data_IF_522484458687
#
_entry.id   IF_522484458687
#
_cell.length_a   1.000
_cell.length_b   1.000
_cell.length_c   1.000
_cell.angle_alpha   90.00
_cell.angle_beta   90.00
_cell.angle_gamma   90.00
#
_symmetry.space_group_name_H-M   'P 1'
#
loop_
_entity.id
_entity.type
_entity.pdbx_description
1 polymer ?
#
# COMPACT_ATOMS: atom_id res chain seq x y z
N UNK A 1 -56.53 -4.60 16.95
CA UNK A 1 -55.35 -3.84 16.44
C UNK A 1 -55.11 -4.30 15.35
N UNK A 2 -55.30 -3.05 14.12
CA UNK A 2 -55.85 -3.39 13.17
C UNK A 2 -54.88 -3.62 12.19
N UNK A 3 -54.71 -4.44 10.92
CA UNK A 3 -53.68 -4.67 10.55
C UNK A 3 -52.88 -3.45 9.69
N UNK A 4 -53.42 -2.56 9.10
CA UNK A 4 -53.19 -1.00 8.77
C UNK A 4 -52.38 -0.71 9.71
N UNK A 5 -51.94 -0.93 11.41
CA UNK A 5 -50.63 -0.36 12.08
C UNK A 5 -49.79 -1.17 11.72
N UNK A 6 -49.89 -2.63 11.58
CA UNK A 6 -49.05 -3.21 11.40
C UNK A 6 -48.21 -3.13 10.27
N UNK A 7 -48.78 -2.74 9.35
CA UNK A 7 -47.75 -2.64 7.78
C UNK A 7 -47.42 -1.37 8.06
N UNK A 8 -47.41 -0.73 8.82
CA UNK A 8 -46.32 1.03 8.89
C UNK A 8 -45.16 0.70 10.09
N UNK A 9 -45.47 -0.37 10.81
CA UNK A 9 -44.07 -0.89 11.24
C UNK A 9 -43.15 -1.39 10.94
N UNK A 10 -43.20 -2.36 10.05
CA UNK A 10 -42.41 -3.13 8.83
C UNK A 10 -41.79 -2.27 7.80
N UNK A 11 -42.09 -0.95 7.43
CA UNK A 11 -41.24 -0.09 6.67
C UNK A 11 -40.19 0.79 7.26
N UNK A 12 -39.93 0.74 8.48
CA UNK A 12 -39.16 1.74 9.35
C UNK A 12 -38.00 0.68 10.17
N UNK A 13 -37.54 -0.54 9.40
CA UNK A 13 -35.99 -1.15 8.73
C UNK A 13 -35.28 -0.84 7.68
N UNK A 14 -35.41 0.19 7.73
CA UNK A 14 -34.38 0.81 6.55
C UNK A 14 -32.96 0.61 7.25
N UNK A 15 -32.45 -0.32 6.93
CA UNK A 15 -31.09 -0.26 8.18
C UNK A 15 -29.89 0.23 7.32
N UNK A 16 -29.51 1.52 8.61
CA UNK A 16 -28.67 2.40 8.42
C UNK A 16 -27.13 1.77 7.80
N UNK A 17 -26.80 1.26 6.69
CA UNK A 17 -26.15 1.27 6.30
C UNK A 17 -24.84 1.71 6.33
N UNK A 18 -23.91 1.60 7.55
CA UNK A 18 -22.75 2.53 7.41
C UNK A 18 -22.13 2.05 6.16
N UNK A 19 -22.39 3.03 5.24
CA UNK A 19 -21.49 3.24 4.11
C UNK A 19 -20.36 3.54 4.04
N UNK A 20 -19.17 3.68 3.70
CA UNK A 20 -17.76 3.79 4.07
C UNK A 20 -17.92 5.32 3.29
N UNK A 21 -17.55 6.64 4.12
CA UNK A 21 -17.38 7.70 3.95
C UNK A 21 -16.54 8.10 2.65
N UNK A 22 -15.28 6.90 2.01
CA UNK A 22 -14.72 7.16 1.05
C UNK A 22 -14.31 6.01 0.33
N UNK A 23 -14.54 5.79 -1.14
CA UNK A 23 -14.46 5.05 -1.74
C UNK A 23 -13.04 5.14 -3.15
N UNK A 24 -11.95 4.26 -3.09
CA UNK A 24 -11.05 3.72 -3.99
C UNK A 24 -12.04 3.74 -5.21
N UNK A 25 -11.17 3.94 -6.60
CA UNK A 25 -11.69 3.79 -7.54
C UNK A 25 -11.42 2.09 -7.54
N UNK A 26 -10.29 2.09 -7.21
CA UNK A 26 -9.14 0.14 -7.03
C UNK A 26 -8.52 0.35 -6.32
N UNK A 27 -8.54 -0.73 -5.26
CA UNK A 27 -8.20 -0.92 -4.01
C UNK A 27 -6.61 -2.10 -4.20
N UNK A 28 -6.60 -2.37 -5.63
CA UNK A 28 -5.08 -3.53 -5.96
C UNK A 28 -4.50 -2.50 -7.28
N UNK A 29 -3.25 -2.32 -7.70
CA UNK A 29 -2.75 -2.02 -8.71
C UNK A 29 -1.48 -3.33 -8.59
N UNK A 30 -1.33 -3.55 -9.97
CA UNK A 30 -0.22 -4.04 -10.50
C UNK A 30 0.60 -3.33 -11.26
N UNK A 31 1.83 -3.16 -10.81
CA UNK A 31 2.98 -2.69 -11.37
C UNK A 31 3.85 -3.55 -12.12
N UNK A 32 3.08 -4.64 -12.98
CA UNK A 32 3.89 -5.41 -13.95
C UNK A 32 5.27 -5.90 -13.06
N UNK A 33 6.00 -5.81 -14.67
CA UNK A 33 7.39 -5.96 -14.14
C UNK A 33 8.22 -5.09 -13.91
N UNK A 34 9.52 -5.18 -12.81
CA UNK A 34 10.27 -3.73 -12.82
C UNK A 34 12.12 -4.42 -12.96
N UNK A 35 12.98 -3.46 -13.23
CA UNK A 35 14.30 -4.34 -12.88
C UNK A 35 14.49 -3.66 -11.41
N UNK A 36 15.13 -4.45 -10.87
CA UNK A 36 15.94 -4.28 -9.27
C UNK A 36 16.95 -2.60 -9.40
N UNK A 37 17.67 -2.77 -10.34
CA UNK A 37 18.19 -1.99 -10.88
C UNK A 37 18.13 0.08 -11.54
N UNK A 38 16.61 -0.24 -11.70
CA UNK A 38 15.96 1.17 -12.09
C UNK A 38 16.00 1.95 -11.40
N UNK A 39 16.39 3.35 -12.88
CA UNK A 39 16.87 4.65 -12.21
C UNK A 39 15.61 5.03 -11.78
N UNK A 40 14.39 4.79 -12.74
CA UNK A 40 12.61 5.66 -12.50
C UNK A 40 12.02 4.44 -11.58
N UNK A 41 11.84 4.73 -10.45
CA UNK A 41 10.95 4.45 -9.75
C UNK A 41 9.56 3.99 -10.15
N UNK A 42 8.54 3.12 -9.92
CA UNK A 42 7.93 2.48 -10.37
C UNK A 42 6.78 3.59 -9.66
N UNK A 43 5.79 4.10 -9.75
CA UNK A 43 4.62 5.06 -9.40
C UNK A 43 3.31 3.95 -9.37
N UNK A 44 2.39 4.41 -8.58
CA UNK A 44 0.55 3.99 -9.04
C UNK A 44 0.25 5.11 -8.19
N UNK A 45 -1.09 5.38 -8.62
CA UNK A 45 -2.07 6.20 -8.61
C UNK A 45 -3.18 5.69 -8.19
N UNK A 46 -3.89 6.00 -6.87
CA UNK A 46 -4.84 5.55 -6.05
C UNK A 46 -6.13 6.92 -6.20
N UNK A 47 -7.25 6.70 -6.96
CA UNK A 47 -8.35 8.05 -6.64
C UNK A 47 -8.80 7.29 -5.71
N UNK A 48 -9.88 8.16 -5.02
CA UNK A 48 -10.84 8.22 -4.32
C UNK A 48 -11.63 9.10 -4.26
N UNK A 49 -13.20 9.22 -4.02
CA UNK A 49 -13.97 9.89 -3.99
C UNK A 49 -14.65 9.58 -2.08
N UNK A 50 -14.82 11.02 -1.56
CA UNK A 50 -15.78 11.55 -0.52
C UNK A 50 -16.90 10.80 -0.85
N UNK A 51 -17.71 10.14 -0.41
CA UNK A 51 -19.30 9.99 -0.71
C UNK A 51 -20.00 10.50 0.52
N UNK A 52 -19.21 10.66 1.47
CA UNK A 52 -20.21 11.20 2.77
C UNK A 52 -20.23 12.78 3.24
N UNK A 53 -21.00 12.70 3.98
CA UNK A 53 -21.53 14.84 3.86
C UNK A 53 -21.14 15.34 4.49
N UNK A 54 -19.39 15.42 5.21
CA UNK A 54 -18.76 16.17 5.77
C UNK A 54 -17.35 15.41 5.02
N UNK A 55 -16.23 16.69 5.28
CA UNK A 55 -15.07 16.97 4.28
C UNK A 55 -13.82 15.88 5.24
N UNK A 56 -13.74 15.50 4.11
CA UNK A 56 -12.92 14.34 5.02
C UNK A 56 -11.37 14.07 3.59
N UNK A 57 -10.07 14.26 4.96
CA UNK A 57 -8.21 14.00 4.76
C UNK A 57 -8.04 12.71 5.26
N UNK A 58 -7.06 12.38 4.49
CA UNK A 58 -5.68 11.44 4.74
C UNK A 58 -5.29 11.68 5.99
N UNK A 59 -5.48 11.29 7.12
CA UNK A 59 -4.70 11.37 8.67
C UNK A 59 -3.66 10.16 8.39
N UNK A 60 -3.02 9.45 8.11
CA UNK A 60 -2.44 8.83 7.99
C UNK A 60 -2.26 7.91 6.89
N UNK A 61 -0.85 7.40 6.19
CA UNK A 61 -0.76 5.81 5.42
C UNK A 61 -0.04 4.97 6.62
N UNK A 62 -0.09 4.00 6.29
CA UNK A 62 1.25 3.08 6.47
C UNK A 62 1.37 1.71 5.86
N UNK A 63 2.34 1.73 5.27
CA UNK A 63 2.81 1.00 4.52
C UNK A 63 3.94 -0.36 5.14
N UNK A 64 3.67 -1.57 4.77
CA UNK A 64 3.96 -2.58 5.17
C UNK A 64 6.23 -2.69 5.31
N UNK A 65 6.11 -2.01 4.47
CA UNK A 65 8.35 -2.05 4.45
C UNK A 65 8.43 -0.39 4.37
N UNK A 66 9.38 -0.08 3.90
CA UNK A 66 9.79 1.32 3.97
C UNK A 66 10.30 0.92 2.52
N UNK A 67 10.19 0.37 1.78
CA UNK A 67 10.65 0.27 0.43
C UNK A 67 9.29 1.00 -0.55
N UNK A 68 8.60 1.32 -0.02
CA UNK A 68 7.04 2.29 -0.38
C UNK A 68 7.02 3.60 0.39
N UNK A 69 6.96 4.26 -0.60
CA UNK A 69 6.78 5.75 -0.35
C UNK A 69 5.65 6.42 -0.60
N UNK A 70 4.22 7.15 0.24
CA UNK A 70 3.49 7.59 0.27
C UNK A 70 3.46 8.96 0.02
N UNK A 71 2.60 9.61 -1.08
CA UNK A 71 2.27 10.76 -1.27
C UNK A 71 1.17 11.29 -1.61
N UNK A 72 0.11 12.67 -0.86
CA UNK A 72 -1.25 12.80 -1.21
C UNK A 72 -0.57 14.02 -0.51
N UNK A 73 -2.35 15.13 -1.22
CA UNK A 73 -2.53 16.02 0.17
C UNK A 73 -3.28 15.94 0.95
N UNK A 74 -3.22 16.72 2.18
CA UNK A 74 -3.16 17.11 3.30
C UNK A 74 -4.69 17.76 3.07
N UNK A 75 -5.17 18.33 2.41
CA UNK A 75 -6.01 19.20 1.86
C UNK A 75 -7.14 18.69 2.74
N UNK A 76 -8.49 18.51 3.75
CA UNK A 76 -9.85 18.06 3.17
C UNK A 76 -10.58 17.81 1.62
N UNK A 77 -11.03 16.93 1.44
CA UNK A 77 -11.63 16.92 0.17
C UNK A 77 -13.50 16.82 0.34
N UNK A 78 -14.14 17.45 0.10
CA UNK A 78 -15.47 17.58 0.06
C UNK A 78 -16.15 16.84 -0.30
N UNK A 79 -17.42 16.78 0.18
CA UNK A 79 -18.26 15.83 -0.57
C UNK A 79 -18.57 15.61 -2.18
N UNK A 80 -18.39 14.68 -2.32
CA UNK A 80 -18.57 14.32 -3.81
C UNK A 80 -17.07 14.65 -4.68
N UNK A 81 -16.04 15.11 -4.29
CA UNK A 81 -14.93 15.12 -4.49
C UNK A 81 -13.98 14.31 -4.34
N UNK A 82 -12.93 14.29 -5.54
CA UNK A 82 -12.10 12.85 -5.38
C UNK A 82 -11.00 13.66 -4.94
N UNK A 83 -9.89 13.15 -4.09
CA UNK A 83 -8.39 13.02 -3.53
C UNK A 83 -7.45 11.75 -4.58
N UNK A 84 -6.89 12.04 -4.27
CA UNK A 84 -5.28 11.04 -4.50
C UNK A 84 -4.60 10.83 -4.13
N UNK A 85 -4.02 9.57 -3.84
CA UNK A 85 -2.30 9.08 -3.07
C UNK A 85 -1.99 8.53 -4.05
N UNK A 86 -0.28 8.78 -4.41
CA UNK A 86 0.35 8.17 -5.05
C UNK A 86 1.29 7.92 -4.21
N UNK A 87 1.82 6.23 -4.16
CA UNK A 87 2.57 5.20 -3.72
C UNK A 87 3.87 5.32 -4.92
N UNK A 88 4.87 5.15 -4.69
CA UNK A 88 6.49 5.37 -5.12
C UNK A 88 7.27 3.86 -4.41
N UNK A 89 7.38 2.47 -5.15
CA UNK A 89 7.79 1.78 -4.65
C UNK A 89 9.37 1.76 -5.28
N UNK A 90 10.30 1.57 -4.34
CA UNK A 90 11.85 1.08 -4.41
C UNK A 90 12.13 -0.52 -4.70
N UNK A 91 12.16 -0.90 -5.93
CA UNK A 91 12.79 -2.31 -6.14
C UNK A 91 14.00 -2.43 -5.57
N UNK A 92 14.82 -2.22 -5.37
CA UNK A 92 16.03 -1.98 -4.70
C UNK A 92 15.90 -3.42 -3.56
N UNK A 93 17.26 -4.53 -3.58
CA UNK A 93 17.10 -5.34 -2.64
C UNK A 93 16.14 -6.44 -2.57
N UNK A 94 15.12 -6.17 -3.55
CA UNK A 94 14.07 -7.00 -3.33
C UNK A 94 13.50 -7.84 -4.65
N UNK A 95 13.99 -8.27 -5.26
CA UNK A 95 14.05 -9.29 -6.42
C UNK A 95 12.68 -10.46 -5.83
N UNK A 96 11.76 -10.82 -7.36
CA UNK A 96 10.91 -11.85 -7.29
C UNK A 96 9.48 -10.82 -7.04
N UNK A 97 8.55 -11.84 -6.63
CA UNK A 97 7.50 -11.75 -6.59
C UNK A 97 7.18 -10.59 -5.46
N UNK A 98 6.45 -9.90 -5.44
CA UNK A 98 5.74 -8.96 -4.61
C UNK A 98 4.12 -8.71 -4.40
N UNK A 99 3.66 -8.67 -2.97
CA UNK A 99 2.37 -7.92 -2.75
C UNK A 99 2.64 -7.61 -1.21
N UNK A 100 2.21 -6.01 -1.59
CA UNK A 100 2.75 -5.09 -0.26
C UNK A 100 1.07 -4.39 -0.10
N UNK A 101 0.80 -4.59 1.17
CA UNK A 101 -0.55 -3.69 1.66
C UNK A 101 0.12 -2.72 1.82
N UNK A 102 -0.78 -2.04 1.88
CA UNK A 102 -0.89 -0.02 2.54
C UNK A 102 -2.29 -0.07 3.05
N UNK A 103 -2.32 0.89 4.35
CA UNK A 103 -3.66 1.08 5.05
C UNK A 103 -3.69 2.72 5.48
N UNK A 104 -4.87 2.99 4.85
CA UNK A 104 -4.68 4.46 4.85
C UNK A 104 -6.03 4.72 5.44
N UNK A 105 -5.54 5.62 6.55
CA UNK A 105 -6.30 6.16 7.53
C UNK A 105 -6.94 7.60 7.18
N UNK A 106 -8.47 7.59 7.22
CA UNK A 106 -8.99 9.26 7.12
C UNK A 106 -9.59 9.83 8.49
N UNK A 107 -9.64 10.98 8.56
CA UNK A 107 -9.99 11.67 9.71
C UNK A 107 -11.34 11.41 10.62
N UNK A 108 -12.50 10.68 9.62
CA UNK A 108 -14.05 10.49 9.78
C UNK A 108 -14.98 9.33 9.23
N UNK A 109 -13.52 8.40 9.26
CA UNK A 109 -13.71 6.76 8.51
C UNK A 109 -13.24 5.68 9.22
N UNK A 110 -14.01 5.07 9.77
CA UNK A 110 -13.68 3.65 10.37
C UNK A 110 -14.46 2.37 9.70
N UNK A 111 -14.08 1.43 9.07
CA UNK A 111 -12.66 1.11 9.86
C UNK A 111 -11.87 1.85 8.38
N UNK A 112 -10.62 2.03 8.53
CA UNK A 112 -9.57 2.46 7.68
C UNK A 112 -9.24 1.20 6.60
N UNK A 113 -9.22 2.31 5.17
CA UNK A 113 -9.11 1.74 3.68
C UNK A 113 -7.62 1.17 3.63
N UNK A 114 -7.72 -0.12 3.04
CA UNK A 114 -6.93 -1.34 2.73
C UNK A 114 -6.55 -1.41 1.18
N UNK A 115 -5.53 -1.00 0.49
CA UNK A 115 -4.84 -1.04 -0.71
C UNK A 115 -3.85 -2.07 -0.76
N UNK A 116 -3.46 -2.67 -2.14
CA UNK A 116 -2.98 -3.63 -2.52
C UNK A 116 -1.82 -2.97 -3.50
N UNK A 117 -0.41 -3.52 -3.50
CA UNK A 117 0.32 -3.06 -4.77
C UNK A 117 0.94 -4.59 -4.93
N UNK A 118 1.15 -5.11 -6.01
CA UNK A 118 1.84 -6.38 -6.58
C UNK A 118 2.83 -6.30 -7.94
N UNK A 119 3.43 -6.91 -8.29
CA UNK A 119 4.57 -7.13 -9.10
C UNK A 119 5.70 -8.15 -9.36
N UNK A 120 6.48 -7.98 -10.08
CA UNK A 120 7.38 -8.92 -10.14
C UNK A 120 8.89 -7.55 -9.93
N UNK A 121 9.75 -7.73 -9.39
CA UNK A 121 11.18 -7.86 -9.36
C UNK A 121 12.47 -8.17 -10.28
N UNK A 122 12.89 -8.09 -11.06
CA UNK A 122 13.55 -8.84 -12.08
C UNK A 122 15.32 -8.65 -11.20
N UNK A 123 15.84 -9.51 -10.80
CA UNK A 123 17.29 -8.95 -10.37
C UNK A 123 18.53 -8.15 -11.30
N UNK A 124 18.91 -7.43 -10.64
CA UNK A 124 19.81 -6.61 -11.54
C UNK A 124 20.55 -7.84 -12.60
N UNK A 125 20.83 -7.07 -13.47
CA UNK A 125 21.38 -7.64 -14.68
C UNK A 125 23.40 -7.79 -14.36
N UNK A 126 23.48 -7.47 -13.67
CA UNK A 126 24.94 -7.23 -13.26
C UNK A 126 25.25 -7.79 -11.71
N UNK A 127 25.42 -8.57 -11.26
CA UNK A 127 26.02 -8.87 -9.84
C UNK A 127 26.68 -7.74 -9.24
N UNK A 128 26.05 -7.55 -8.26
CA UNK A 128 27.08 -6.16 -7.16
C UNK A 128 27.98 -7.18 -6.71
N UNK A 129 29.02 -5.96 -7.32
CA UNK A 129 30.34 -6.80 -6.43
C UNK A 129 30.62 -6.67 -5.04
N UNK A 130 29.79 -7.47 -4.75
CA UNK A 130 30.26 -7.52 -3.09
C UNK A 130 31.48 -6.88 -2.31
N UNK A 131 31.10 -5.81 -1.85
CA UNK A 131 31.55 -5.12 -1.07
C UNK A 131 32.47 -5.74 0.04
N UNK A 132 31.82 -6.96 0.61
CA UNK A 132 32.26 -8.14 1.44
C UNK A 132 33.79 -8.41 0.94
N UNK A 133 34.37 -7.69 1.92
CA UNK A 133 36.16 -8.29 1.42
C UNK A 133 35.97 -9.17 1.01
N UNK A 134 37.02 -9.90 0.69
CA UNK A 134 37.34 -11.64 0.49
C UNK A 134 37.44 -11.99 1.77
N UNK A 135 37.55 -12.55 2.86
CA UNK A 135 37.64 -13.24 3.75
C UNK A 135 39.77 -13.24 3.88
N UNK A 136 40.17 -13.31 4.35
CA UNK A 136 41.58 -12.94 4.70
C UNK A 136 42.19 -14.26 4.07
N UNK A 137 43.44 -14.44 3.54
CA UNK A 137 43.97 -15.27 2.42
C UNK A 137 44.38 -15.88 4.29
N UNK A 138 44.36 -17.48 4.38
CA UNK A 138 44.88 -17.91 5.14
C UNK A 138 46.68 -17.81 5.05
N UNK A 139 47.11 -17.56 6.13
CA UNK A 139 48.64 -16.79 6.01
C UNK A 139 49.50 -18.33 5.84
N UNK A 140 50.37 -18.60 4.15
CA UNK A 140 50.93 -19.23 3.92
C UNK A 140 52.10 -19.80 5.18
N UNK A 141 52.07 -19.70 5.69
CA UNK A 141 53.16 -19.71 7.32
C UNK A 141 52.08 -20.51 8.45
N UNK A 142 51.20 -20.94 8.53
CA UNK A 142 50.14 -21.82 9.55
C UNK A 142 51.14 -23.79 9.38
N UNK A 143 52.01 -23.77 9.98
CA UNK A 143 52.26 -25.18 10.56
C UNK A 143 51.15 -25.83 10.72
N UNK A 144 51.07 -26.83 9.35
CA UNK A 144 49.97 -28.03 10.49
C UNK A 144 50.65 -28.94 11.19
N UNK A 145 49.83 -28.33 12.57
CA UNK A 145 50.88 -29.91 13.65
C UNK A 145 49.78 -31.49 13.41
N UNK A 146 50.54 -31.97 12.53
CA UNK A 146 50.67 -33.18 12.36
C UNK A 146 50.72 -33.74 13.39
N UNK A 147 49.25 -33.48 14.67
CA UNK A 147 49.32 -34.62 15.45
C UNK A 147 47.98 -35.37 15.52
#
# INVERSE_FOLDING_TARGET
MNLRKILLLLFLSAGIFLHAQVRFERTTYDLGSCPEDTVRLPRCEFTFTNLGKRAVSIAEVKTSCGCLKASFDRRPVQPGKTGRLVLTFDPQGHPGNFLRKVTVYFSQQTPPCILQIKGNVRPASRPRRSIFPAPPLPHRNSPVLLR
#
